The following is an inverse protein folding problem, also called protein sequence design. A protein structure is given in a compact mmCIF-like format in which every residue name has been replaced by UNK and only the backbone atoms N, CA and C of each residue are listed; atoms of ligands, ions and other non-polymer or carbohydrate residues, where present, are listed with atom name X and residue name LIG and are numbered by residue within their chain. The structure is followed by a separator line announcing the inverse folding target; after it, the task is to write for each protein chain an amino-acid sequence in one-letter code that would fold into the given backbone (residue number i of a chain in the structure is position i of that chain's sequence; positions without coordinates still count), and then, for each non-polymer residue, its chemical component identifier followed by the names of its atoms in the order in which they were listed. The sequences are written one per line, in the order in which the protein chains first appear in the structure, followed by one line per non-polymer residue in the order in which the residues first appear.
data_IF_710760341804
#
_entry.id   IF_710760341804
#
_cell.length_a   1.000
_cell.length_b   1.000
_cell.length_c   1.000
_cell.angle_alpha   90.00
_cell.angle_beta   90.00
_cell.angle_gamma   90.00
#
_symmetry.space_group_name_H-M   'P 1'
#
loop_
_entity.id
_entity.type
_entity.pdbx_description
1 polymer ?
#
# COMPACT_ATOMS: atom_id res chain seq x y z
N UNK A 1 15.58 -6.83 -13.61
CA UNK A 1 15.84 -6.61 -12.24
C UNK A 1 14.78 -5.78 -11.62
N UNK A 2 13.94 -5.75 -10.48
CA UNK A 2 13.04 -5.24 -9.99
C UNK A 2 13.16 -3.57 -9.58
N UNK A 3 12.49 -2.85 -9.92
CA UNK A 3 12.71 -1.24 -9.36
C UNK A 3 12.29 -1.41 -7.86
N UNK A 4 12.04 -0.17 -7.37
CA UNK A 4 11.80 0.18 -5.71
C UNK A 4 10.65 0.72 -6.15
N UNK A 5 9.10 0.82 -5.24
CA UNK A 5 7.98 1.46 -5.71
C UNK A 5 7.85 1.93 -4.07
N UNK A 6 7.22 2.77 -3.99
CA UNK A 6 6.71 3.70 -2.45
C UNK A 6 5.14 4.16 -3.10
N UNK A 7 4.82 3.57 -2.71
CA UNK A 7 2.91 3.39 -2.88
C UNK A 7 3.08 4.97 -2.30
N UNK A 8 2.29 6.05 -2.67
CA UNK A 8 2.47 7.35 -2.20
C UNK A 8 1.51 8.05 -2.06
N UNK A 9 0.85 8.64 -0.92
CA UNK A 9 -0.47 9.15 -1.08
C UNK A 9 0.83 11.01 -0.37
N UNK A 10 0.40 12.01 -1.45
CA UNK A 10 0.78 13.46 -0.74
C UNK A 10 0.37 14.04 0.13
N UNK A 11 -0.87 13.64 0.46
CA UNK A 11 -1.58 14.28 1.46
C UNK A 11 -1.43 13.39 2.85
N UNK A 12 -1.02 12.78 2.85
CA UNK A 12 -0.55 11.69 4.43
C UNK A 12 0.77 12.12 4.83
N UNK A 13 0.93 12.44 5.94
CA UNK A 13 1.84 13.19 6.73
C UNK A 13 3.10 12.20 6.90
N UNK A 14 2.52 10.71 7.17
CA UNK A 14 2.85 9.50 6.85
C UNK A 14 4.07 9.03 6.25
N UNK A 15 2.85 9.63 4.59
CA UNK A 15 3.40 8.86 3.36
C UNK A 15 4.88 10.10 3.12
N UNK A 16 4.54 11.13 3.11
CA UNK A 16 5.20 12.21 2.90
C UNK A 16 6.69 12.05 3.96
N UNK A 17 6.54 11.72 5.18
CA UNK A 17 8.01 11.65 5.78
C UNK A 17 8.35 10.26 5.50
N UNK A 18 7.89 9.21 4.94
CA UNK A 18 8.56 7.79 4.43
C UNK A 18 9.22 8.23 3.27
N UNK A 19 8.96 9.16 2.21
CA UNK A 19 8.99 9.06 1.25
C UNK A 19 10.75 10.43 1.58
N UNK A 20 10.73 11.30 2.68
CA UNK A 20 11.84 11.97 2.95
C UNK A 20 12.81 11.00 3.28
N UNK A 21 12.40 10.06 4.14
CA UNK A 21 13.80 8.94 4.59
C UNK A 21 14.06 8.45 3.21
N UNK A 22 13.59 7.89 3.02
CA UNK A 22 14.38 7.21 1.67
C UNK A 22 14.82 8.41 0.45
N UNK A 23 14.61 9.27 0.77
CA UNK A 23 15.65 10.28 -0.11
C UNK A 23 16.81 10.61 0.68
N UNK A 24 16.59 10.70 2.23
CA UNK A 24 18.27 11.08 2.78
C UNK A 24 18.93 9.73 2.80
N UNK A 25 18.13 8.65 2.61
CA UNK A 25 18.95 7.27 2.37
C UNK A 25 19.65 7.42 0.80
N UNK A 26 19.42 8.14 0.08
CA UNK A 26 19.92 8.01 -1.35
C UNK A 26 19.47 6.71 -2.02
N UNK A 27 18.03 6.29 -1.72
CA UNK A 27 17.28 4.67 -2.41
C UNK A 27 16.88 5.33 -3.21
N UNK A 28 17.13 4.37 -4.53
CA UNK A 28 16.68 4.47 -6.10
C UNK A 28 15.24 3.85 -5.95
N UNK A 29 14.32 4.38 -5.90
CA UNK A 29 12.67 4.24 -6.05
C UNK A 29 11.92 4.71 -7.03
N UNK A 30 10.97 4.48 -7.35
CA UNK A 30 9.84 5.08 -8.05
C UNK A 30 8.42 5.41 -7.05
N UNK A 31 8.22 6.76 -7.12
CA UNK A 31 6.75 6.87 -6.48
C UNK A 31 5.80 6.66 -7.32
N UNK A 32 5.32 6.08 -7.09
CA UNK A 32 3.51 5.25 -7.34
C UNK A 32 2.73 5.82 -7.10
N UNK A 33 1.67 7.28 -7.77
CA UNK A 33 0.54 7.85 -7.15
C UNK A 33 -0.32 6.88 -6.95
N UNK A 34 -0.69 5.91 -6.56
CA UNK A 34 -1.72 4.96 -6.21
C UNK A 34 -3.30 5.20 -6.56
N UNK A 35 -3.25 6.74 -6.08
CA UNK A 35 -4.51 7.48 -6.01
C UNK A 35 -5.35 8.15 -7.54
N UNK A 36 -3.95 8.24 -8.50
CA UNK A 36 -3.87 8.63 -9.37
C UNK A 36 -3.61 8.00 -10.65
N UNK A 37 -3.19 7.00 -10.70
CA UNK A 37 -2.47 5.90 -11.08
C UNK A 37 -3.07 4.38 -11.56
N UNK A 38 -3.46 4.13 -12.21
CA UNK A 38 -3.95 2.60 -12.32
C UNK A 38 -3.31 1.31 -11.38
N UNK A 39 -4.06 1.26 -10.56
CA UNK A 39 -3.74 0.08 -9.80
C UNK A 39 -4.23 -1.40 -9.93
N UNK A 40 -3.62 -1.85 -10.18
CA UNK A 40 -3.46 -3.00 -11.10
C UNK A 40 -3.59 -4.17 -10.16
N UNK A 41 -4.77 -5.37 -10.60
CA UNK A 41 -5.27 -6.16 -8.87
C UNK A 41 -3.88 -6.81 -9.18
N UNK A 42 -3.43 -7.73 -10.03
CA UNK A 42 -2.04 -8.34 -10.00
C UNK A 42 -0.95 -7.73 -9.48
N UNK A 43 -0.66 -6.50 -9.26
CA UNK A 43 -0.06 -5.94 -8.62
C UNK A 43 -0.25 -5.63 -6.83
N UNK A 44 -1.15 -5.70 -7.05
CA UNK A 44 -1.63 -5.51 -5.68
C UNK A 44 -1.80 -7.30 -4.72
N UNK A 45 -2.10 -7.89 -5.54
CA UNK A 45 -1.72 -9.50 -5.47
C UNK A 45 -0.58 -9.36 -4.53
N UNK A 46 0.76 -9.10 -5.84
CA UNK A 46 2.30 -8.96 -5.52
C UNK A 46 2.62 -8.63 -4.04
N UNK A 47 2.03 -7.26 -4.04
CA UNK A 47 2.71 -6.51 -2.93
C UNK A 47 1.83 -7.15 -1.74
N UNK A 48 0.92 -7.89 -1.80
CA UNK A 48 0.21 -8.42 -0.34
C UNK A 48 1.21 -9.94 -0.35
N UNK A 49 1.14 -10.54 -1.57
CA UNK A 49 2.46 -11.85 -1.15
C UNK A 49 3.75 -11.21 -0.44
N UNK A 50 4.27 -10.01 -0.72
CA UNK A 50 5.73 -9.63 -0.27
C UNK A 50 5.41 -8.98 1.36
N UNK A 51 4.20 -8.57 1.25
CA UNK A 51 3.57 -8.25 2.59
C UNK A 51 3.51 -9.04 3.77
N UNK A 52 3.34 -10.37 2.93
CA UNK A 52 2.89 -11.33 4.01
C UNK A 52 1.66 -11.37 4.51
N UNK A 53 0.77 -10.54 4.06
CA UNK A 53 -0.76 -10.49 5.16
C UNK A 53 -1.89 -10.62 4.04
N UNK A 54 -3.07 -10.95 4.35
CA UNK A 54 -4.23 -11.14 3.49
C UNK A 54 -4.84 -9.83 3.07
N UNK A 55 -5.37 -9.93 2.08
CA UNK A 55 -6.05 -8.50 2.09
C UNK A 55 -6.52 -7.74 2.84
N UNK A 56 -7.88 -8.67 3.89
CA UNK A 56 -8.32 -7.64 4.92
C UNK A 56 -7.26 -6.95 5.61
N UNK A 57 -6.18 -7.47 5.91
CA UNK A 57 -5.09 -6.36 7.24
C UNK A 57 -4.67 -5.05 5.84
N UNK A 58 -4.94 -5.40 4.92
CA UNK A 58 -4.83 -3.81 4.27
C UNK A 58 -5.41 -2.62 4.24
N UNK A 59 -6.73 -3.28 4.45
CA UNK A 59 -7.94 -2.39 4.63
C UNK A 59 -7.73 -1.12 5.46
N UNK A 60 -8.20 0.30 5.02
CA UNK A 60 -7.78 1.23 6.43
C UNK A 60 -9.87 1.12 6.17
N UNK A 61 -10.19 0.80 7.55
CA UNK A 61 -11.51 0.97 8.26
C UNK A 61 -12.40 1.91 8.38
N UNK A 62 -11.38 3.22 8.87
CA UNK A 62 -12.02 4.32 9.15
C UNK A 62 -12.38 5.22 7.93
N UNK A 63 -12.46 4.53 6.44
CA UNK A 63 -12.72 5.19 5.44
C UNK A 63 -14.22 5.31 5.12
N UNK A 64 -14.98 5.93 4.49
CA UNK A 64 -16.49 6.33 4.23
C UNK A 64 -16.75 5.38 3.38
N UNK A 65 -15.47 4.52 2.44
CA UNK A 65 -15.89 2.93 1.30
C UNK A 65 -15.96 2.40 1.61
N UNK A 66 -15.46 2.34 2.96
CA UNK A 66 -15.10 0.73 3.84
C UNK A 66 -16.73 0.86 3.91
N UNK A 67 -17.41 1.33 4.72
CA UNK A 67 -18.77 1.48 5.42
C UNK A 67 -19.94 1.05 4.61
N UNK A 68 -19.78 1.97 3.14
CA UNK A 68 -20.67 2.30 2.07
C UNK A 68 -20.42 0.94 1.59
N UNK A 69 -19.75 -0.08 1.34
CA UNK A 69 -19.58 -1.55 0.41
C UNK A 69 -19.39 -2.75 1.67
N UNK A 70 -19.90 -2.34 3.22
CA UNK A 70 -20.34 -3.26 3.96
C UNK A 70 -18.87 -4.35 4.35
N UNK A 71 -17.46 -3.68 4.15
CA UNK A 71 -16.41 -4.24 4.11
C UNK A 71 -15.91 -4.95 5.40
N UNK A 72 -16.89 -4.75 6.98
CA UNK A 72 -17.05 -5.26 7.55
C UNK A 72 -17.51 -7.07 7.31
N UNK A 73 -17.85 -7.24 6.25
CA UNK A 73 -18.90 -8.80 6.20
C UNK A 73 -17.73 -9.54 6.17
N UNK A 74 -17.70 -10.63 7.01
CA UNK A 74 -16.42 -11.56 7.29
C UNK A 74 -16.69 -12.81 6.06
N UNK A 75 -17.80 -12.39 5.14
CA UNK A 75 -17.97 -13.63 4.61
C UNK A 75 -17.39 -13.04 2.85
N UNK A 76 -16.96 -12.05 3.12
CA UNK A 76 -16.07 -11.56 1.75
C UNK A 76 -14.72 -12.35 1.08
N UNK A 77 -14.69 -12.16 0.06
CA UNK A 77 -13.61 -13.33 -0.12
C UNK A 77 -12.39 -12.48 -0.49
N UNK A 78 -11.41 -12.99 -0.68
CA UNK A 78 -10.12 -11.93 -0.74
C UNK A 78 -10.26 -11.59 -2.11
N UNK A 79 -10.67 -12.36 -3.11
CA UNK A 79 -10.57 -11.76 -4.68
C UNK A 79 -11.51 -10.25 -4.48
N UNK A 80 -12.56 -10.89 -3.63
CA UNK A 80 -13.38 -9.51 -3.58
C UNK A 80 -13.10 -8.31 -3.24
N UNK A 81 -12.51 -8.58 -2.19
CA UNK A 81 -11.48 -7.20 -0.86
C UNK A 81 -10.69 -6.67 -2.07
N UNK A 82 -9.86 -7.45 -2.87
CA UNK A 82 -8.86 -7.05 -3.59
C UNK A 82 -9.17 -6.56 -4.97
N UNK A 83 -10.58 -6.36 -5.37
CA UNK A 83 -11.38 -5.62 -6.33
C UNK A 83 -11.76 -4.75 -6.09
N UNK A 84 -12.36 -4.62 -4.42
CA UNK A 84 -12.91 -3.30 -4.04
C UNK A 84 -11.41 -2.44 -4.01
N UNK A 85 -10.64 -2.80 -3.63
CA UNK A 85 -9.52 -1.70 -3.10
C UNK A 85 -8.60 -1.08 -4.60
N UNK A 86 -8.69 -2.06 -5.70
CA UNK A 86 -8.16 -1.44 -6.58
C UNK A 86 -9.26 -0.68 -7.05
N UNK A 87 -10.56 -0.52 -7.26
CA UNK A 87 -11.93 0.40 -7.27
C UNK A 87 -11.49 1.83 -6.46
N UNK A 88 -11.25 1.40 -5.02
CA UNK A 88 -11.80 2.73 -4.34
C UNK A 88 -9.54 2.87 -3.70
N UNK A 89 -9.09 2.99 -4.28
CA UNK A 89 -7.76 2.76 -3.77
C UNK A 89 -7.34 3.58 -1.76
N UNK A 90 -8.19 4.46 -1.97
CA UNK A 90 -8.30 5.08 -0.63
C UNK A 90 -8.43 3.91 0.54
N UNK A 91 -8.74 2.36 0.17
CA UNK A 91 -9.29 1.77 1.51
C UNK A 91 -7.73 1.26 1.61
N UNK A 92 -6.30 1.50 0.69
CA UNK A 92 -5.05 1.04 1.10
C UNK A 92 -4.82 1.63 2.34
N UNK A 93 -3.89 1.05 3.30
CA UNK A 93 -2.89 1.38 4.10
C UNK A 93 -1.89 1.97 3.48
N UNK A 94 -1.07 3.26 3.58
CA UNK A 94 -0.41 3.71 2.99
C UNK A 94 0.59 4.42 4.12
N UNK A 95 2.24 4.97 3.54
CA UNK A 95 2.49 4.61 2.38
C UNK A 95 2.85 2.60 2.14
N UNK A 96 3.39 2.42 1.35
CA UNK A 96 4.01 1.12 1.20
C UNK A 96 5.33 1.18 0.39
N UNK A 97 6.31 0.63 1.25
CA UNK A 97 7.91 0.48 0.14
C UNK A 97 8.01 -0.96 -0.17
N UNK A 98 8.34 -1.17 -1.42
CA UNK A 98 8.38 -2.33 -2.12
C UNK A 98 9.55 -2.60 -2.67
N UNK A 99 10.93 -3.36 -2.16
CA UNK A 99 12.08 -3.20 -2.57
C UNK A 99 12.56 -5.22 -3.17
N UNK A 100 12.54 -5.05 -3.89
CA UNK A 100 13.21 -7.11 -4.27
C UNK A 100 11.97 -7.91 -4.19
N UNK A 101 11.93 -9.07 -3.34
CA UNK A 101 11.09 -9.69 -2.70
C UNK A 101 10.58 -9.28 -1.11
N UNK A 102 10.87 -8.04 -1.36
CA UNK A 102 10.09 -7.16 0.32
C UNK A 102 8.99 -6.00 -0.01
N UNK A 103 8.04 -6.35 0.81
CA UNK A 103 7.70 -5.11 1.11
C UNK A 103 7.37 -4.54 2.40
N UNK A 104 6.80 -3.21 3.15
CA UNK A 104 6.52 -2.98 4.27
C UNK A 104 5.81 -1.65 4.16
N UNK A 105 4.90 -1.86 5.31
CA UNK A 105 3.93 -1.04 5.36
C UNK A 105 4.93 0.80 6.40
N UNK A 106 4.71 1.55 5.70
CA UNK A 106 5.59 2.67 6.69
C UNK A 106 4.86 3.21 7.59
N UNK A 107 4.39 2.69 8.59
CA UNK A 107 3.57 3.11 9.81
C UNK A 107 4.17 2.78 10.85
N UNK A 108 5.10 3.04 11.54
CA UNK A 108 5.75 4.49 11.82
C UNK A 108 6.55 4.43 10.33
N UNK A 109 7.15 5.43 9.75
CA UNK A 109 7.33 5.69 8.31
C UNK A 109 8.73 5.18 8.29
N UNK A 110 9.46 5.03 10.05
CA UNK A 110 10.82 4.69 9.69
C UNK A 110 10.86 3.29 9.28
N UNK A 111 9.73 2.33 9.59
CA UNK A 111 9.71 1.07 8.99
C UNK A 111 10.48 0.81 7.92
N UNK A 112 10.28 2.01 6.55
CA UNK A 112 11.02 1.68 5.34
C UNK A 112 12.09 1.45 5.31
N UNK A 113 13.17 1.98 6.40
CA UNK A 113 14.09 1.18 6.65
C UNK A 113 14.80 -0.31 6.71
N UNK A 114 13.88 -0.93 7.28
CA UNK A 114 13.70 -2.64 7.57
C UNK A 114 14.21 -3.29 6.52
N UNK A 115 13.87 -2.74 5.01
CA UNK A 115 14.08 -3.09 3.73
C UNK A 115 14.99 -2.97 2.85
N UNK A 116 15.65 -1.67 2.90
CA UNK A 116 16.57 -0.95 2.06
C UNK A 116 17.70 -1.50 1.72
#
# INVERSE_FOLDING_TARGET
MDKAFLLHNPRCSKSRQALEILKNKNEDFIVFLYLEEKLEASFLKKILSKLSIEPRQLLRKGEAVYKENNLNDENLSDKKIVELMTRFPKLIERPIFIKNKKAVIGRPPEKVLEII
#
